data_IF_915698381404
#
_entry.id   IF_915698381404
#
_cell.length_a   1.000
_cell.length_b   1.000
_cell.length_c   1.000
_cell.angle_alpha   90.00
_cell.angle_beta   90.00
_cell.angle_gamma   90.00
#
_symmetry.space_group_name_H-M   'P 1'
#
loop_
_entity.id
_entity.type
_entity.pdbx_description
1 polymer ?
#
# COMPACT_ATOMS: atom_id res chain seq x y z
N UNK A 1 9.44 22.81 3.44
CA UNK A 1 9.54 21.91 1.99
C UNK A 1 9.69 20.36 2.60
N UNK A 2 8.38 20.29 2.47
CA UNK A 2 8.07 18.64 2.20
C UNK A 2 8.47 17.74 0.96
N UNK A 3 9.70 17.25 0.71
CA UNK A 3 9.83 16.76 -0.26
C UNK A 3 9.21 15.37 -0.36
N UNK A 4 7.85 15.23 -1.04
CA UNK A 4 7.42 14.05 -1.01
C UNK A 4 8.03 13.18 -1.71
N UNK A 5 9.14 12.51 -2.00
CA UNK A 5 9.44 11.67 -2.62
C UNK A 5 8.67 10.27 -2.85
N UNK A 6 8.41 10.51 -3.84
CA UNK A 6 7.79 9.74 -4.83
C UNK A 6 8.23 7.98 -4.75
N UNK A 7 7.36 7.32 -4.13
CA UNK A 7 7.92 6.12 -4.43
C UNK A 7 7.68 5.24 -5.82
N UNK A 8 9.12 4.64 -6.21
CA UNK A 8 8.95 3.97 -7.80
C UNK A 8 8.38 2.31 -7.65
N UNK A 9 8.18 1.66 -8.39
CA UNK A 9 7.96 0.21 -8.24
C UNK A 9 9.03 -0.13 -7.16
N UNK A 10 10.55 -0.34 -7.70
CA UNK A 10 11.61 -1.14 -6.85
C UNK A 10 11.20 -0.67 -5.92
N UNK A 11 11.23 0.34 -5.11
CA UNK A 11 10.89 1.39 -3.91
C UNK A 11 9.26 0.43 -3.05
N UNK A 12 8.73 0.32 -3.61
CA UNK A 12 7.61 -0.06 -3.49
C UNK A 12 7.58 -1.70 -3.02
N UNK A 13 8.37 -2.32 -3.56
CA UNK A 13 8.79 -3.76 -3.70
C UNK A 13 9.50 -3.81 -2.58
N UNK A 14 10.76 -3.25 -2.30
CA UNK A 14 11.90 -3.07 -0.98
C UNK A 14 11.09 -2.53 0.00
N UNK A 15 10.42 -1.83 -0.15
CA UNK A 15 9.17 -1.24 1.38
C UNK A 15 8.33 -2.53 1.57
N UNK A 16 7.61 -2.95 0.85
CA UNK A 16 6.62 -4.66 1.51
C UNK A 16 7.80 -5.50 1.36
N UNK A 17 8.96 -5.83 1.12
CA UNK A 17 10.09 -6.20 1.69
C UNK A 17 10.50 -6.56 2.87
N UNK A 18 9.98 -5.68 3.54
CA UNK A 18 10.26 -6.16 5.33
C UNK A 18 9.09 -6.17 5.85
N UNK A 19 7.96 -6.30 5.26
CA UNK A 19 6.52 -6.92 5.73
C UNK A 19 6.83 -7.74 6.15
N UNK A 20 6.25 -8.29 7.78
CA UNK A 20 6.47 -9.76 8.73
C UNK A 20 5.09 -10.52 7.98
N UNK A 21 4.37 -9.92 6.88
CA UNK A 21 2.97 -10.72 6.78
C UNK A 21 2.05 -11.39 8.06
N UNK A 22 1.64 -10.67 9.09
CA UNK A 22 1.28 -11.03 10.44
C UNK A 22 0.08 -11.92 9.94
N UNK A 23 -0.44 -12.98 10.73
CA UNK A 23 -1.64 -13.62 10.19
C UNK A 23 -2.69 -12.73 11.12
N UNK A 24 -2.34 -12.00 12.23
CA UNK A 24 -3.43 -11.20 12.72
C UNK A 24 -2.86 -9.83 12.33
N UNK A 25 -2.94 -8.97 11.50
CA UNK A 25 -2.15 -7.79 11.27
C UNK A 25 -3.28 -6.90 11.72
N UNK A 26 -2.21 -6.55 13.28
CA UNK A 26 -2.19 -5.38 13.42
C UNK A 26 -2.88 -3.62 12.82
N UNK A 27 -2.17 -3.60 11.96
CA UNK A 27 -2.26 -2.09 10.97
C UNK A 27 -3.54 -2.37 9.99
N UNK A 28 -4.24 -3.60 10.21
CA UNK A 28 -5.64 -3.59 9.52
C UNK A 28 -6.37 -2.94 10.47
N UNK A 29 -6.69 -3.52 11.89
CA UNK A 29 -7.49 -3.91 12.87
C UNK A 29 -7.58 -1.94 13.60
N UNK A 30 -6.20 -1.74 13.22
CA UNK A 30 -5.91 -0.04 13.95
C UNK A 30 -6.33 0.90 12.62
N UNK A 31 -6.88 0.73 11.51
CA UNK A 31 -7.84 1.56 10.79
C UNK A 31 -9.04 1.63 11.03
N UNK A 32 -9.28 2.80 11.20
CA UNK A 32 -10.74 3.47 11.22
C UNK A 32 -11.74 3.04 10.25
N UNK A 33 -11.05 3.06 8.87
CA UNK A 33 -11.66 2.92 7.84
C UNK A 33 -11.90 1.72 7.61
N UNK A 34 -11.08 0.69 7.99
CA UNK A 34 -11.21 -0.64 7.46
C UNK A 34 -10.48 -1.17 6.44
N UNK A 35 -9.66 -0.20 6.37
CA UNK A 35 -8.58 -0.48 4.97
C UNK A 35 -7.98 -1.72 5.40
N UNK A 36 -7.93 -2.94 4.09
CA UNK A 36 -7.21 -4.16 4.72
C UNK A 36 -5.84 -3.87 3.90
N UNK A 37 -4.78 -2.93 4.35
CA UNK A 37 -3.50 -2.86 4.37
C UNK A 37 -2.48 -4.03 4.66
N UNK A 38 -3.10 -4.59 5.42
CA UNK A 38 -2.14 -6.26 5.13
C UNK A 38 -2.11 -7.00 4.12
N UNK A 39 -3.53 -6.90 3.62
CA UNK A 39 -3.72 -7.78 2.34
C UNK A 39 -3.39 -7.26 0.90
N UNK A 40 -3.62 -5.89 1.25
CA UNK A 40 -3.02 -4.80 0.15
C UNK A 40 -1.33 -5.11 -0.30
N UNK A 41 -0.71 -4.90 1.09
CA UNK A 41 0.89 -5.14 0.75
C UNK A 41 0.96 -6.46 0.79
N UNK A 42 0.47 -7.52 0.56
CA UNK A 42 0.60 -8.74 0.42
C UNK A 42 0.27 -9.05 -1.07
N UNK A 43 -0.62 -8.43 -1.73
CA UNK A 43 -0.62 -8.45 -3.28
C UNK A 43 0.61 -7.62 -3.83
N UNK A 44 1.08 -6.59 -3.03
CA UNK A 44 2.44 -5.93 -3.17
C UNK A 44 3.71 -7.42 -3.54
N UNK A 45 3.84 -7.47 -2.29
CA UNK A 45 4.79 -8.32 -2.27
C UNK A 45 5.18 -9.23 -2.94
N UNK A 46 3.98 -10.13 -3.52
CA UNK A 46 4.06 -11.17 -4.66
C UNK A 46 3.93 -10.43 -5.33
N UNK A 47 4.23 -9.13 -6.49
CA UNK A 47 4.15 -8.52 -7.79
C UNK A 47 2.33 -8.44 -7.98
N UNK A 48 1.94 -8.94 -7.56
CA UNK A 48 0.48 -8.44 -7.60
C UNK A 48 -0.23 -6.99 -7.54
N UNK A 49 0.27 -6.06 -8.70
CA UNK A 49 0.22 -4.68 -8.90
C UNK A 49 -1.11 -4.26 -8.81
N UNK A 50 -1.76 -4.81 -9.85
CA UNK A 50 -3.25 -4.92 -10.68
C UNK A 50 -4.64 -5.12 -9.33
N UNK A 51 -3.84 -6.18 -8.41
CA UNK A 51 -4.80 -6.79 -7.63
C UNK A 51 -4.42 -5.59 -6.23
N UNK A 52 -3.33 -5.43 -5.82
CA UNK A 52 -3.65 -4.44 -4.46
C UNK A 52 -3.96 -2.84 -4.93
N UNK A 53 -3.80 -2.89 -6.01
CA UNK A 53 -4.48 -1.01 -6.67
C UNK A 53 -6.19 -1.89 -6.70
N UNK A 54 -6.52 -2.99 -7.63
CA UNK A 54 -7.86 -2.91 -6.94
C UNK A 54 -8.73 -3.21 -5.58
N UNK A 55 -7.97 -3.76 -4.25
CA UNK A 55 -8.18 -3.89 -3.32
C UNK A 55 -8.05 -2.65 -2.42
N UNK A 56 -7.11 -1.78 -2.86
CA UNK A 56 -7.23 -0.24 -2.33
C UNK A 56 -8.50 0.80 -2.85
N UNK A 57 -8.88 0.23 -4.66
CA UNK A 57 -9.74 1.30 -4.86
C UNK A 57 -11.05 0.80 -4.47
N UNK A 58 -11.66 -0.30 -3.90
CA UNK A 58 -12.97 -0.81 -3.30
C UNK A 58 -13.33 0.17 -2.38
N UNK A 59 -12.17 0.99 -1.94
CA UNK A 59 -12.45 1.96 -0.69
C UNK A 59 -13.22 3.20 -0.94
N UNK A 60 -12.72 3.33 -2.67
CA UNK A 60 -13.65 4.62 -3.10
C UNK A 60 -13.37 5.96 -3.08
N UNK A 61 -13.87 6.77 -2.38
CA UNK A 61 -13.11 8.23 -1.77
C UNK A 61 -12.45 8.29 -0.61
N UNK A 62 -12.07 6.97 0.05
CA UNK A 62 -11.33 7.42 0.70
C UNK A 62 -9.51 7.31 0.01
N UNK A 63 -9.61 6.54 -0.85
CA UNK A 63 -8.58 5.96 -1.49
C UNK A 63 -7.59 7.15 -1.65
N UNK A 64 -7.93 8.35 -2.04
CA UNK A 64 -7.11 9.75 -2.18
C UNK A 64 -6.55 10.28 -0.82
N UNK A 65 -7.84 10.47 0.39
CA UNK A 65 -7.35 10.42 1.50
C UNK A 65 -6.88 9.77 2.82
N UNK A 66 -6.60 8.91 2.19
CA UNK A 66 -5.48 7.60 2.90
C UNK A 66 -4.25 7.59 2.35
N UNK A 67 -4.05 8.44 1.14
CA UNK A 67 -2.77 8.24 0.73
C UNK A 67 -2.27 9.63 0.80
N UNK A 68 -3.48 10.63 1.19
CA UNK A 68 -2.40 11.67 0.89
C UNK A 68 -3.00 12.78 2.41
N UNK A 69 -3.95 12.36 2.91
CA UNK A 69 -3.93 12.86 4.10
C UNK A 69 -4.84 11.80 5.04
N UNK A 70 -4.24 11.27 5.62
CA UNK A 70 -4.55 10.10 6.23
C UNK A 70 -4.77 10.96 7.82
N UNK A 71 -6.10 10.98 7.99
CA UNK A 71 -6.96 11.72 8.77
C UNK A 71 -6.16 11.82 10.24
N UNK A 72 -6.35 9.85 10.33
CA UNK A 72 -6.21 10.21 11.83
C UNK A 72 -4.83 8.99 12.26
N UNK A 73 -3.71 10.49 11.84
CA UNK A 73 -2.20 10.59 12.78
C UNK A 73 -1.34 8.56 12.04
N UNK A 74 -2.08 8.43 11.24
CA UNK A 74 -1.78 6.66 10.62
C UNK A 74 -1.24 5.66 11.13
N UNK A 75 -2.39 5.55 12.47
CA UNK A 75 -2.77 4.47 13.26
C UNK A 75 -2.41 2.98 12.82
N UNK A 76 -2.74 2.55 11.16
CA UNK A 76 -2.01 1.39 10.63
C UNK A 76 -0.29 1.28 10.41
N UNK A 77 0.48 2.62 10.69
CA UNK A 77 1.46 2.27 10.61
C UNK A 77 2.17 2.20 12.09
N UNK A 78 1.34 2.81 13.44
CA UNK A 78 1.76 2.96 14.73
C UNK A 78 1.47 1.61 15.13
N UNK A 79 0.63 0.88 14.85
CA UNK A 79 0.51 -0.60 15.06
C UNK A 79 0.84 -1.70 14.39
N UNK A 80 1.73 -1.32 13.74
CA UNK A 80 3.16 -1.95 12.65
C UNK A 80 3.74 -2.93 13.61
N UNK A 81 4.06 -3.95 13.89
CA UNK A 81 4.57 -5.09 14.79
C UNK A 81 6.31 -4.83 14.49
N UNK A 82 6.49 -4.40 13.17
CA UNK A 82 7.98 -3.89 12.64
C UNK A 82 8.45 -2.92 12.76
N UNK A 83 7.83 -2.32 13.44
CA UNK A 83 8.11 -0.76 14.23
C UNK A 83 8.55 -1.01 15.35
N UNK A 84 8.66 -2.33 16.06
CA UNK A 84 9.37 -2.32 17.31
C UNK A 84 10.35 -3.24 17.14
N UNK A 85 11.00 -3.45 15.94
CA UNK A 85 11.89 -4.17 15.20
C UNK A 85 12.82 -3.31 14.91
N UNK A 86 12.39 -2.21 13.80
CA UNK A 86 13.33 -0.87 13.02
C UNK A 86 12.79 0.03 12.95
N UNK A 87 11.35 -0.14 11.84
CA UNK A 87 10.29 0.89 11.71
C UNK A 87 9.71 0.10 10.88
N UNK A 88 8.37 1.04 11.17
CA UNK A 88 6.74 0.58 10.35
C UNK A 88 6.97 0.85 8.93
N UNK A 89 6.35 -0.14 8.55
CA UNK A 89 6.20 -0.49 6.71
C UNK A 89 5.28 0.79 6.57
N UNK A 90 5.56 2.13 5.98
CA UNK A 90 5.62 3.30 5.12
C UNK A 90 3.85 3.07 4.44
N UNK A 91 3.21 2.58 5.45
CA UNK A 91 2.05 2.30 4.36
C UNK A 91 1.02 3.44 3.70
N UNK A 92 1.27 4.59 3.92
CA UNK A 92 0.36 5.94 3.62
C UNK A 92 1.75 5.94 2.34
N UNK A 93 2.80 5.77 2.14
CA UNK A 93 4.11 5.60 1.20
C UNK A 93 3.61 4.76 -0.15
N UNK A 94 2.79 3.37 0.48
CA UNK A 94 2.41 2.42 -0.75
C UNK A 94 1.26 2.81 -0.85
N UNK A 95 0.52 3.30 -0.45
CA UNK A 95 -1.21 3.78 -0.74
C UNK A 95 -1.04 4.89 -1.65
N UNK A 96 0.05 5.87 -1.04
CA UNK A 96 0.48 7.15 -1.96
C UNK A 96 0.54 6.56 -3.34
N UNK A 97 1.62 5.67 -3.41
CA UNK A 97 2.07 4.85 -4.80
C UNK A 97 0.77 4.56 -5.48
N UNK A 98 0.24 3.77 -4.70
CA UNK A 98 -1.44 2.82 -5.77
C UNK A 98 -2.34 3.73 -5.78
N UNK A 99 -2.59 4.99 -5.42
CA UNK A 99 -3.24 6.01 -5.36
C UNK A 99 -3.13 6.64 -6.87
N UNK A 100 -1.43 6.89 -7.41
CA UNK A 100 -0.60 7.69 -8.41
C UNK A 100 -0.71 6.65 -9.32
N UNK A 101 -0.77 5.01 -9.19
CA UNK A 101 -0.59 4.34 -10.06
C UNK A 101 -0.90 4.24 -11.39
N UNK A 102 -1.11 4.63 -12.20
CA UNK A 102 -1.55 4.95 -13.42
C UNK A 102 -1.53 3.33 -14.27
N UNK A 103 -2.68 2.35 -13.73
CA UNK A 103 -2.45 1.10 -14.74
C UNK A 103 -3.04 1.00 -16.07
N UNK A 104 -4.21 1.39 -16.40
CA UNK A 104 -4.04 2.14 -17.76
C UNK A 104 -3.23 1.74 -18.75
N UNK A 105 -1.63 1.54 -19.12
CA UNK A 105 -1.31 1.12 -19.86
C UNK A 105 -0.32 -0.70 -20.24
N UNK A 106 -1.10 -1.42 -18.73
CA UNK A 106 -0.54 -2.62 -18.68
C UNK A 106 -1.22 -3.61 -19.66
N UNK A 107 -2.95 -2.97 -19.98
CA UNK A 107 -3.42 -4.26 -20.69
C UNK A 107 -2.93 -4.57 -22.20
N UNK A 108 -2.95 -3.36 -22.77
CA UNK A 108 -2.06 -3.37 -24.28
C UNK A 108 -0.76 -4.22 -24.11
N UNK A 109 -0.08 -5.20 -23.31
CA UNK A 109 0.86 -5.62 -23.31
C UNK A 109 0.95 -7.07 -23.15
N UNK A 110 -0.52 -7.80 -22.79
CA UNK A 110 -0.35 -8.84 -22.73
C UNK A 110 -1.19 -9.95 -24.05
N UNK A 111 -1.33 -8.82 -24.90
CA UNK A 111 -2.57 -9.89 -25.67
C UNK A 111 -2.17 -9.82 -26.94
N UNK A 112 -0.30 -9.42 -26.99
CA UNK A 112 -0.18 -9.82 -28.67
C UNK A 112 1.21 -10.56 -28.29
N UNK A 113 0.90 -12.33 -27.89
CA UNK A 113 1.80 -13.47 -27.73
C UNK A 113 1.22 -14.39 -27.00
N UNK A 114 0.20 -14.80 -27.67
CA UNK A 114 -0.28 -16.49 -28.01
C UNK A 114 -1.12 -16.59 -28.54
#
# INVERSE_FOLDING_TARGET
MIEMRKLTFDLAEQEVARCLLCYDPPCTQACPANIDSASIIRSIRFENFPGAQAKYRKFGFLDKTCSELCFEQRNCEKACIRGRLDSPIKISSINNFLSNLELGILKKVNNDGS
#
